data_IF_548135610246
#
_entry.id   IF_548135610246
#
_cell.length_a   1.000
_cell.length_b   1.000
_cell.length_c   1.000
_cell.angle_alpha   90.00
_cell.angle_beta   90.00
_cell.angle_gamma   90.00
#
_symmetry.space_group_name_H-M   'P 1'
#
loop_
_entity.id
_entity.type
_entity.pdbx_description
1 polymer ?
#
# COMPACT_ATOMS: atom_id res chain seq x y z
N UNK A 1 -2.50 23.98 26.69
CA UNK A 1 -2.36 22.86 26.37
C UNK A 1 -1.42 22.35 25.82
N UNK A 2 -0.35 21.27 25.90
CA UNK A 2 0.61 20.78 25.60
C UNK A 2 0.03 19.76 24.51
N UNK A 3 0.56 20.10 23.05
CA UNK A 3 -0.23 18.45 22.20
C UNK A 3 0.20 17.40 22.58
N UNK A 4 -0.84 16.85 22.87
CA UNK A 4 -0.12 15.46 23.75
C UNK A 4 -0.43 14.51 22.99
N UNK A 5 1.23 13.83 22.91
CA UNK A 5 1.92 13.11 22.14
C UNK A 5 0.79 11.89 21.57
N UNK A 6 -0.09 11.72 20.52
CA UNK A 6 0.04 10.67 19.75
C UNK A 6 1.66 10.22 19.58
N UNK A 7 2.11 10.42 19.94
CA UNK A 7 4.04 10.68 19.81
C UNK A 7 4.58 9.13 20.65
N UNK A 8 3.83 8.17 21.11
CA UNK A 8 4.09 7.23 21.55
C UNK A 8 4.86 5.71 20.67
N UNK A 9 4.24 5.59 19.34
CA UNK A 9 4.76 4.75 18.55
C UNK A 9 6.46 4.93 18.11
N UNK A 10 7.49 4.07 18.56
CA UNK A 10 8.67 4.48 17.81
C UNK A 10 8.49 4.45 16.95
N UNK A 11 9.70 5.28 15.74
CA UNK A 11 9.97 5.29 14.30
C UNK A 11 9.87 4.27 13.22
N UNK A 12 10.50 2.96 13.88
CA UNK A 12 10.21 1.88 13.74
C UNK A 12 8.69 1.45 13.41
N UNK A 13 7.45 1.48 14.05
CA UNK A 13 6.10 1.43 14.56
C UNK A 13 5.80 2.28 13.57
N UNK A 14 5.84 3.57 13.61
CA UNK A 14 5.30 4.11 12.37
C UNK A 14 5.63 3.74 10.80
N UNK A 15 7.07 3.42 10.75
CA UNK A 15 7.23 2.40 9.02
C UNK A 15 6.39 1.48 8.92
N UNK A 16 5.99 0.30 10.15
CA UNK A 16 5.43 -0.56 9.37
C UNK A 16 4.01 0.01 9.61
N UNK A 17 3.34 0.72 10.27
CA UNK A 17 1.74 1.58 10.15
C UNK A 17 1.75 1.99 8.98
N UNK A 18 2.95 2.74 8.36
CA UNK A 18 3.20 2.98 6.97
C UNK A 18 2.81 2.19 5.78
N UNK A 19 3.22 1.34 6.59
CA UNK A 19 3.44 0.05 4.94
C UNK A 19 2.05 -0.78 5.02
N UNK A 20 1.85 -0.90 6.31
CA UNK A 20 0.32 -1.90 6.70
C UNK A 20 -0.95 -1.05 5.99
N UNK A 21 -0.74 0.36 5.97
CA UNK A 21 -1.36 1.50 6.08
C UNK A 21 -1.85 1.12 3.76
N UNK A 22 -0.92 1.30 3.50
CA UNK A 22 -0.25 1.16 1.74
C UNK A 22 -0.91 -0.12 1.21
N UNK A 23 -0.33 -1.51 2.29
CA UNK A 23 -0.76 -2.49 1.72
C UNK A 23 -2.94 -2.79 1.89
N UNK A 24 -3.04 -2.27 3.21
CA UNK A 24 -4.47 -2.17 2.91
C UNK A 24 -5.07 -1.22 1.52
N UNK A 25 -4.65 -0.80 1.44
CA UNK A 25 -5.06 0.63 0.33
C UNK A 25 -4.52 -0.11 -1.20
N UNK A 26 -3.96 -1.17 -1.18
CA UNK A 26 -3.50 -1.85 -2.43
C UNK A 26 -4.57 -2.94 -2.87
N UNK A 27 -5.23 -3.27 -1.42
CA UNK A 27 -5.99 -4.24 -1.37
C UNK A 27 -7.74 -3.82 -1.86
N UNK A 28 -7.84 -2.58 -1.13
CA UNK A 28 -8.93 -2.13 -1.56
C UNK A 28 -9.69 -1.57 -2.97
N UNK A 29 -8.07 -0.93 -3.51
CA UNK A 29 -7.92 -1.07 -4.92
C UNK A 29 -7.97 -2.45 -5.85
N UNK A 30 -7.74 -3.75 -5.99
CA UNK A 30 -7.64 -4.67 -6.36
C UNK A 30 -9.29 -5.11 -6.25
N UNK A 31 -9.77 -4.41 -5.22
CA UNK A 31 -10.75 -5.30 -5.03
C UNK A 31 -11.96 -4.10 -6.07
N UNK A 32 -11.92 -3.10 -5.45
CA UNK A 32 -12.42 -1.95 -6.22
C UNK A 32 -12.56 -2.11 -7.44
N UNK A 33 -11.07 -2.03 -8.17
CA UNK A 33 -10.85 -2.44 -9.68
C UNK A 33 -11.56 -3.59 -9.73
N UNK A 34 -11.45 -4.95 -9.94
CA UNK A 34 -12.21 -5.92 -10.26
C UNK A 34 -13.68 -5.76 -9.60
N UNK A 35 -14.62 -5.00 -8.97
CA UNK A 35 -15.74 -5.05 -8.92
C UNK A 35 -16.21 -3.98 -10.31
N UNK A 36 -15.43 -3.01 -10.20
CA UNK A 36 -15.62 -1.33 -11.74
C UNK A 36 -15.70 -2.58 -13.52
N UNK A 37 -14.54 -3.41 -13.23
CA UNK A 37 -14.26 -4.36 -14.14
C UNK A 37 -13.40 -5.28 -14.05
N UNK A 38 -14.35 -6.19 -14.15
CA UNK A 38 -12.97 -7.67 -14.06
C UNK A 38 -12.28 -8.04 -15.13
N UNK A 39 -12.88 -7.59 -16.12
CA UNK A 39 -11.74 -7.80 -17.45
C UNK A 39 -10.62 -7.16 -17.98
N UNK A 40 -10.70 -5.57 -17.41
CA UNK A 40 -9.59 -4.66 -16.94
C UNK A 40 -8.91 -5.35 -16.11
N UNK A 41 -9.15 -5.29 -14.88
CA UNK A 41 -9.04 -6.37 -13.45
C UNK A 41 -7.73 -7.09 -14.13
N UNK A 42 -8.26 -8.59 -14.30
CA UNK A 42 -7.52 -9.76 -14.76
C UNK A 42 -6.67 -8.73 -15.86
N UNK A 43 -6.88 -7.76 -16.58
CA UNK A 43 -5.80 -8.31 -18.02
C UNK A 43 -4.50 -6.92 -17.01
N UNK A 44 -4.48 -6.54 -16.11
CA UNK A 44 -3.62 -5.44 -15.57
C UNK A 44 -2.97 -6.15 -14.26
N UNK A 45 -3.67 -7.13 -13.47
CA UNK A 45 -3.80 -7.23 -12.47
C UNK A 45 -3.52 -8.80 -12.14
N UNK A 46 -3.84 -9.79 -13.04
CA UNK A 46 -3.68 -11.23 -12.92
C UNK A 46 -2.22 -11.64 -13.79
N UNK A 47 -1.33 -11.58 -12.80
CA UNK A 47 -0.01 -11.90 -12.86
C UNK A 47 0.35 -12.85 -13.39
N UNK A 48 -0.70 -14.76 -13.04
CA UNK A 48 -0.19 -15.49 -13.34
C UNK A 48 -0.95 -15.80 -14.40
N UNK A 49 -1.87 -14.92 -15.04
CA UNK A 49 -3.22 -15.78 -15.79
C UNK A 49 -3.99 -17.00 -15.50
N UNK A 50 -4.22 -16.80 -13.85
CA UNK A 50 -5.05 -18.32 -13.91
C UNK A 50 -6.29 -17.55 -12.75
N UNK A 51 -6.58 -16.21 -12.84
CA UNK A 51 -7.31 -15.60 -12.38
C UNK A 51 -7.01 -14.86 -11.56
N UNK A 52 -7.75 -13.53 -10.73
CA UNK A 52 -7.05 -12.75 -9.39
C UNK A 52 -6.95 -13.53 -8.36
N UNK A 53 -5.82 -13.84 -7.91
CA UNK A 53 -6.20 -14.99 -6.71
C UNK A 53 -5.63 -13.91 -5.29
N UNK A 54 -5.33 -15.09 -4.49
CA UNK A 54 -4.58 -14.63 -3.20
C UNK A 54 -2.91 -14.64 -3.34
N UNK A 55 -2.24 -14.70 -4.42
CA UNK A 55 -0.75 -14.08 -4.73
C UNK A 55 -0.77 -12.98 -5.44
N UNK A 56 -1.92 -12.15 -6.20
CA UNK A 56 -2.16 -11.42 -6.57
C UNK A 56 -2.20 -10.19 -5.90
N UNK A 57 -3.43 -10.57 -4.95
CA UNK A 57 -3.82 -9.97 -3.60
C UNK A 57 -2.19 -9.27 -2.91
N UNK A 58 -1.23 -10.61 -2.73
CA UNK A 58 -0.14 -10.33 -1.79
C UNK A 58 0.57 -9.34 -2.15
N UNK A 59 0.90 -9.56 -3.54
CA UNK A 59 1.48 -8.71 -4.37
C UNK A 59 1.80 -7.36 -4.57
N UNK A 60 0.04 -6.78 -4.75
CA UNK A 60 -0.60 -5.77 -4.83
C UNK A 60 -0.71 -5.12 -3.61
N UNK A 61 -0.65 -5.87 -3.08
CA UNK A 61 -0.67 -4.97 -1.12
C UNK A 61 0.55 -5.03 -0.65
N UNK A 62 1.62 -5.79 -0.94
CA UNK A 62 3.21 -5.28 -0.95
C UNK A 62 3.85 -4.26 -1.75
N UNK A 63 3.47 -4.14 -2.98
CA UNK A 63 3.87 -3.33 -3.73
C UNK A 63 3.14 -1.51 -3.49
N UNK A 64 2.35 -1.72 -3.13
CA UNK A 64 1.55 -0.56 -2.27
C UNK A 64 1.57 -0.23 -1.18
N UNK A 65 2.38 -1.00 0.22
CA UNK A 65 3.05 -0.71 1.04
C UNK A 65 4.39 -0.42 0.96
N UNK A 66 5.30 -0.86 -0.18
CA UNK A 66 6.25 -0.31 -0.43
C UNK A 66 6.30 1.42 -0.96
N UNK A 67 5.14 1.08 -1.63
CA UNK A 67 5.12 2.67 -2.63
C UNK A 67 5.02 3.58 -1.67
N UNK A 68 4.17 3.78 -0.30
CA UNK A 68 3.46 4.25 0.81
C UNK A 68 4.98 4.67 1.63
N UNK A 69 5.69 3.32 1.70
CA UNK A 69 7.23 3.92 2.48
C UNK A 69 7.86 5.00 1.91
N UNK A 70 7.62 4.92 0.61
CA UNK A 70 8.89 5.70 -0.49
C UNK A 70 8.32 7.08 -0.62
N UNK A 71 6.80 7.21 -0.52
CA UNK A 71 6.42 8.61 -0.57
C UNK A 71 6.42 9.36 0.16
N UNK A 72 5.95 8.63 1.93
CA UNK A 72 5.99 9.18 3.12
C UNK A 72 7.53 9.24 3.83
N UNK A 73 8.52 8.57 3.75
CA UNK A 73 9.37 8.67 4.27
C UNK A 73 11.44 9.39 3.52
N UNK A 74 10.79 8.59 2.49
CA UNK A 74 12.09 8.56 1.47
C UNK A 74 12.34 10.13 0.95
N UNK A 75 11.25 10.19 -0.17
CA UNK A 75 11.01 11.24 -1.09
C UNK A 75 10.69 13.14 -0.46
N UNK A 76 10.34 12.79 0.87
CA UNK A 76 10.50 14.10 1.54
C UNK A 76 11.82 14.18 1.89
N UNK A 77 12.56 13.30 2.06
CA UNK A 77 13.93 13.24 2.16
C UNK A 77 14.81 14.06 0.66
N UNK A 78 14.50 13.70 -0.17
CA UNK A 78 15.35 13.96 -1.30
C UNK A 78 14.59 15.23 -1.96
N UNK A 79 13.23 15.85 -1.84
CA UNK A 79 13.25 17.07 -1.97
C UNK A 79 13.66 18.01 -1.43
N UNK A 80 14.34 17.81 -0.34
CA UNK A 80 15.08 18.41 0.51
C UNK A 80 16.19 18.81 0.91
N UNK A 81 17.07 17.95 -0.04
CA UNK A 81 18.44 17.69 -0.72
C UNK A 81 18.95 18.66 -1.22
#
# INVERSE_FOLDING_TARGET
MKPDRIAGSSPRAQVVLTFLTGAAAGLVFLVGASAVSPEAAAALLDLHRDGIGAKDALVIAWLFGQVAILVHHILPGIARA
#
